data_IF_790536613563
#
_entry.id   IF_790536613563
#
_cell.length_a   1.000
_cell.length_b   1.000
_cell.length_c   1.000
_cell.angle_alpha   90.00
_cell.angle_beta   90.00
_cell.angle_gamma   90.00
#
_symmetry.space_group_name_H-M   'P 1'
#
loop_
_entity.id
_entity.type
_entity.pdbx_description
1 polymer ?
#
# COMPACT_ATOMS: atom_id res chain seq x y z
N UNK A 1 -1.26 16.68 -23.50
CA UNK A 1 -2.52 15.60 -23.44
C UNK A 1 -2.78 15.37 -22.40
N UNK A 2 -3.32 16.27 -21.18
CA UNK A 2 -3.13 16.45 -19.28
C UNK A 2 -3.92 15.34 -18.93
N UNK A 3 -3.44 14.03 -18.35
CA UNK A 3 -4.42 13.21 -17.86
C UNK A 3 -5.00 14.11 -16.63
N UNK A 4 -6.24 14.23 -16.43
CA UNK A 4 -6.73 14.94 -15.13
C UNK A 4 -7.47 13.63 -14.22
N UNK A 5 -6.21 13.51 -12.99
CA UNK A 5 -6.77 12.60 -11.75
C UNK A 5 -8.15 13.15 -11.84
N UNK A 6 -8.47 11.96 -11.68
CA UNK A 6 -10.24 11.61 -10.87
C UNK A 6 -10.27 11.48 -9.39
N UNK A 7 -10.11 12.80 -9.29
CA UNK A 7 -10.05 13.00 -7.41
C UNK A 7 -11.62 12.85 -7.51
N UNK A 8 -11.71 11.61 -6.88
CA UNK A 8 -12.91 10.77 -6.62
C UNK A 8 -13.12 11.81 -4.77
N UNK A 9 -13.93 12.96 -4.82
CA UNK A 9 -14.65 13.31 -3.10
C UNK A 9 -15.33 12.58 -2.85
N UNK A 10 -15.19 11.12 -2.33
CA UNK A 10 -15.55 10.48 -1.41
C UNK A 10 -16.05 10.92 -0.09
N UNK A 11 -16.92 10.84 0.33
CA UNK A 11 -16.85 11.37 2.09
C UNK A 11 -15.91 10.70 2.10
N UNK A 12 -14.89 11.42 2.91
CA UNK A 12 -13.70 10.68 3.53
C UNK A 12 -14.24 10.22 4.84
N UNK A 13 -15.06 8.94 4.98
CA UNK A 13 -15.72 8.16 6.34
C UNK A 13 -14.18 8.18 6.55
N UNK A 14 -13.99 8.22 7.74
CA UNK A 14 -12.62 8.01 8.46
C UNK A 14 -12.36 6.08 8.11
N UNK A 15 -11.33 5.90 7.41
CA UNK A 15 -10.81 4.70 7.14
C UNK A 15 -10.31 3.97 8.08
N UNK A 16 -10.07 5.14 8.99
CA UNK A 16 -9.19 3.80 10.21
C UNK A 16 -10.41 3.73 11.21
N UNK A 17 -11.78 4.20 11.26
CA UNK A 17 -13.15 4.21 12.05
C UNK A 17 -13.68 2.63 11.31
N UNK A 18 -13.91 3.06 10.10
CA UNK A 18 -14.32 1.87 9.41
C UNK A 18 -13.60 0.42 8.84
N UNK A 19 -12.30 0.27 9.05
CA UNK A 19 -11.16 -0.68 9.35
C UNK A 19 -11.41 -1.15 10.93
N UNK A 20 -11.21 -0.52 11.94
CA UNK A 20 -11.49 -0.50 13.20
C UNK A 20 -12.75 -1.27 13.44
N UNK A 21 -14.10 -0.87 12.81
CA UNK A 21 -15.23 -1.65 12.91
C UNK A 21 -15.53 -2.92 12.22
N UNK A 22 -14.67 -3.57 11.65
CA UNK A 22 -14.47 -4.36 10.76
C UNK A 22 -13.65 -5.89 11.71
N UNK A 23 -13.16 -5.09 12.68
CA UNK A 23 -12.33 -5.77 14.45
C UNK A 23 -12.99 -5.85 14.74
N UNK A 24 -14.63 -5.05 14.93
CA UNK A 24 -15.20 -4.89 16.53
C UNK A 24 -14.24 -4.03 17.13
N UNK A 25 -13.97 -2.69 16.78
CA UNK A 25 -13.16 -1.89 17.49
C UNK A 25 -11.82 -2.58 18.14
N UNK A 26 -11.35 -3.74 17.60
CA UNK A 26 -10.01 -4.16 18.22
C UNK A 26 -9.40 -3.32 17.82
N UNK A 27 -8.60 -2.75 18.23
CA UNK A 27 -6.66 -2.06 17.39
C UNK A 27 -5.83 -2.82 17.29
N UNK A 28 -5.60 -4.26 17.92
CA UNK A 28 -5.15 -5.06 17.86
C UNK A 28 -5.02 -6.00 16.87
N UNK A 29 -6.26 -6.56 17.15
CA UNK A 29 -6.65 -7.31 15.69
C UNK A 29 -6.67 -6.87 14.30
N UNK A 30 -7.01 -5.53 14.42
CA UNK A 30 -6.99 -4.96 13.04
C UNK A 30 -5.72 -4.58 12.93
N UNK A 31 -4.52 -4.19 13.77
CA UNK A 31 -3.07 -3.90 13.19
C UNK A 31 -2.32 -5.34 13.28
N UNK A 32 -3.18 -5.84 13.44
CA UNK A 32 -2.31 -7.53 13.12
C UNK A 32 -2.51 -7.96 12.03
N UNK A 33 -3.99 -7.70 11.27
CA UNK A 33 -4.59 -7.87 10.38
C UNK A 33 -3.73 -7.33 9.14
N UNK A 34 -3.75 -5.74 9.19
CA UNK A 34 -2.65 -4.96 8.17
C UNK A 34 -1.42 -5.37 8.35
N UNK A 35 -0.98 -5.98 9.27
CA UNK A 35 0.86 -6.48 9.10
C UNK A 35 0.45 -7.61 8.43
N UNK A 36 -0.44 -8.54 8.43
CA UNK A 36 -0.16 -9.62 7.70
C UNK A 36 -0.71 -9.14 6.15
N UNK A 37 -1.56 -8.91 5.87
CA UNK A 37 -1.30 -7.60 4.37
C UNK A 37 -0.36 -6.84 4.02
N UNK A 38 -0.01 -6.40 4.43
CA UNK A 38 1.35 -5.64 3.93
C UNK A 38 2.55 -6.99 3.92
N UNK A 39 2.64 -7.82 4.28
CA UNK A 39 3.52 -8.94 4.53
C UNK A 39 2.86 -10.01 3.16
N UNK A 40 2.19 -9.96 3.10
CA UNK A 40 1.24 -10.67 1.95
C UNK A 40 1.71 -9.69 0.19
N UNK A 41 1.54 -8.42 0.28
CA UNK A 41 1.53 -7.77 -0.76
C UNK A 41 3.32 -7.79 -1.11
N UNK A 42 4.24 -7.42 0.36
CA UNK A 42 5.37 -7.41 -0.33
C UNK A 42 5.78 -8.64 -0.61
N UNK A 43 5.11 -10.16 -0.61
CA UNK A 43 5.53 -11.29 -1.22
C UNK A 43 5.10 -11.14 -2.49
N UNK A 44 3.87 -10.37 -2.79
CA UNK A 44 3.54 -10.73 -4.33
C UNK A 44 4.44 -9.66 -5.19
N UNK A 45 5.12 -8.76 -4.49
CA UNK A 45 6.01 -7.53 -5.40
C UNK A 45 7.40 -8.31 -5.46
N UNK A 46 7.97 -9.37 -4.75
CA UNK A 46 9.00 -9.77 -4.39
C UNK A 46 9.28 -11.36 -5.94
N UNK A 47 8.07 -11.66 -5.77
CA UNK A 47 7.54 -12.65 -6.90
C UNK A 47 7.37 -12.41 -7.97
N UNK A 48 6.85 -10.80 -7.79
CA UNK A 48 6.38 -9.99 -9.34
C UNK A 48 8.17 -9.65 -10.11
N UNK A 49 8.76 -8.94 -8.98
CA UNK A 49 10.46 -8.84 -8.89
C UNK A 49 10.92 -10.22 -10.15
N UNK A 50 10.82 -10.73 -9.32
CA UNK A 50 11.78 -12.20 -9.60
C UNK A 50 11.28 -12.79 -10.94
N UNK A 51 9.84 -12.73 -11.25
CA UNK A 51 9.62 -13.39 -12.65
C UNK A 51 9.77 -12.28 -13.78
N UNK A 52 9.73 -10.97 -13.59
CA UNK A 52 10.36 -9.67 -14.39
C UNK A 52 11.41 -9.96 -15.09
N UNK A 53 11.52 -10.23 -16.23
CA UNK A 53 12.89 -9.72 -16.53
C UNK A 53 13.44 -8.27 -16.57
N UNK A 54 14.69 -7.81 -16.78
CA UNK A 54 14.83 -6.52 -16.94
C UNK A 54 14.73 -6.00 -18.27
N UNK A 55 14.25 -6.61 -19.05
CA UNK A 55 13.81 -6.03 -20.43
C UNK A 55 12.42 -5.77 -20.70
N UNK A 56 11.84 -6.32 -19.63
CA UNK A 56 10.00 -6.47 -19.62
C UNK A 56 9.82 -4.82 -19.01
N UNK A 57 10.55 -4.75 -17.68
CA UNK A 57 10.69 -3.50 -16.87
C UNK A 57 11.47 -2.48 -17.52
N UNK A 58 12.12 -2.59 -18.53
CA UNK A 58 12.85 -1.59 -18.86
C UNK A 58 14.33 -0.99 -17.48
N UNK A 59 14.51 -1.75 -16.79
CA UNK A 59 15.03 -1.33 -16.10
C UNK A 59 15.04 -0.87 -14.81
N UNK A 60 13.76 -0.89 -14.90
CA UNK A 60 12.28 -0.33 -13.39
C UNK A 60 12.89 -1.63 -12.61
N UNK A 61 13.09 -0.68 -11.00
CA UNK A 61 13.35 -1.52 -10.05
C UNK A 61 12.39 -0.84 -9.16
N UNK A 62 12.04 -1.62 -8.40
CA UNK A 62 10.72 -1.12 -6.86
C UNK A 62 11.67 -0.36 -6.01
N UNK A 63 10.74 0.76 -5.44
CA UNK A 63 11.92 1.55 -4.89
C UNK A 63 10.92 1.54 -3.54
N UNK A 64 11.19 1.49 -2.20
CA UNK A 64 9.98 1.88 -1.26
C UNK A 64 10.36 3.13 -1.00
N UNK A 65 9.40 4.00 -1.31
CA UNK A 65 9.00 5.37 -0.97
C UNK A 65 8.85 5.88 0.72
N UNK A 66 9.80 6.20 1.65
CA UNK A 66 9.45 6.30 3.19
C UNK A 66 8.85 7.68 3.15
N UNK A 67 7.71 8.10 3.33
CA UNK A 67 7.68 9.67 3.31
C UNK A 67 7.97 9.59 4.72
N UNK A 68 9.11 9.40 5.41
CA UNK A 68 9.53 9.82 6.65
C UNK A 68 11.17 10.04 6.42
N UNK A 69 11.70 10.39 6.33
CA UNK A 69 12.66 11.25 6.15
C UNK A 69 12.75 12.60 6.71
N UNK A 70 12.69 12.63 8.16
CA UNK A 70 12.56 14.16 9.06
C UNK A 70 14.31 14.01 8.64
N UNK A 71 14.75 14.46 7.80
CA UNK A 71 16.15 15.66 7.64
C UNK A 71 16.21 16.26 8.95
N UNK A 72 17.06 15.74 9.77
CA UNK A 72 17.39 16.47 11.10
C UNK A 72 18.99 16.82 10.89
#
# INVERSE_FOLDING_TARGET
MTAVAAQTDEPQLDQVTSVLDLFQGSARATIGALLAELQFVRGQLALSEAGMSVGFTRGWVPRFESEGGNDV
#
